data_IF_278707957028
#
_entry.id   IF_278707957028
#
_cell.length_a   1.000
_cell.length_b   1.000
_cell.length_c   1.000
_cell.angle_alpha   90.00
_cell.angle_beta   90.00
_cell.angle_gamma   90.00
#
_symmetry.space_group_name_H-M   'P 1'
#
loop_
_entity.id
_entity.type
_entity.pdbx_description
1 polymer ?
#
# COMPACT_ATOMS: atom_id res chain seq x y z
N UNK A 1 -11.67 0.92 -18.09
CA UNK A 1 -10.75 0.14 -17.26
C UNK A 1 -10.26 1.10 -15.88
N UNK A 2 -10.27 0.63 -14.86
CA UNK A 2 -9.48 1.84 -13.53
C UNK A 2 -8.46 1.32 -13.39
N UNK A 3 -7.20 2.27 -13.40
CA UNK A 3 -5.95 2.06 -12.99
C UNK A 3 -5.88 2.42 -11.69
N UNK A 4 -5.07 1.79 -10.84
CA UNK A 4 -4.52 2.07 -9.44
C UNK A 4 -3.28 2.17 -9.69
N UNK A 5 -2.35 2.88 -8.46
CA UNK A 5 -0.95 2.63 -8.42
C UNK A 5 -0.74 2.05 -6.97
N UNK A 6 0.26 1.53 -6.44
CA UNK A 6 0.27 1.26 -5.47
C UNK A 6 1.85 0.83 -5.06
N UNK A 7 2.92 1.27 -3.95
CA UNK A 7 3.59 1.64 -3.34
C UNK A 7 4.43 -0.06 -2.69
N UNK A 8 5.22 -0.19 -3.50
CA UNK A 8 5.74 -1.75 -2.98
C UNK A 8 7.04 -1.64 -2.49
N UNK A 9 7.10 -2.64 -1.52
CA UNK A 9 8.15 -2.56 -0.77
C UNK A 9 9.56 -3.29 -1.01
N UNK A 10 10.35 -2.41 -2.28
CA UNK A 10 11.19 -3.27 -3.21
C UNK A 10 12.37 -3.99 -2.20
N UNK A 11 12.86 -3.11 -1.05
CA UNK A 11 13.93 -3.45 -0.50
C UNK A 11 13.70 -3.01 1.25
N UNK A 12 13.61 -3.82 2.02
CA UNK A 12 14.02 -3.77 3.64
C UNK A 12 14.84 -2.28 3.98
N UNK A 13 14.40 -1.28 4.70
CA UNK A 13 15.42 -0.39 5.11
C UNK A 13 16.38 -0.69 6.20
N UNK A 14 17.81 -0.20 5.31
CA UNK A 14 19.15 -0.57 6.10
C UNK A 14 19.16 1.04 6.53
N UNK A 15 19.63 1.05 8.23
CA UNK A 15 19.15 2.89 8.78
C UNK A 15 18.10 3.39 8.33
N UNK A 16 17.93 4.80 7.81
CA UNK A 16 16.88 5.67 7.19
C UNK A 16 16.02 4.68 6.11
N UNK A 17 15.13 4.97 5.62
CA UNK A 17 14.13 4.64 4.44
C UNK A 17 14.75 5.90 3.12
N UNK A 18 15.02 5.00 2.47
CA UNK A 18 15.40 5.89 1.23
C UNK A 18 14.90 5.71 -0.13
N UNK A 19 14.37 6.64 -0.95
CA UNK A 19 13.42 6.26 -2.48
C UNK A 19 13.93 4.87 -3.22
N UNK A 20 15.15 4.21 -3.08
CA UNK A 20 14.89 3.46 -3.43
C UNK A 20 14.54 1.97 -3.06
N UNK A 21 14.01 2.39 -1.70
CA UNK A 21 13.65 0.84 -0.93
C UNK A 21 11.64 0.78 -1.01
N UNK A 22 11.45 1.49 -2.48
CA UNK A 22 10.04 1.84 -2.73
C UNK A 22 9.76 1.59 -4.19
N UNK A 23 8.94 1.47 -4.80
CA UNK A 23 8.39 1.42 -6.20
C UNK A 23 6.77 1.30 -6.13
N UNK A 24 6.79 2.81 -7.12
CA UNK A 24 5.44 2.77 -7.51
C UNK A 24 4.96 1.71 -8.79
N UNK A 25 3.90 0.39 -8.62
CA UNK A 25 3.34 0.17 -9.64
C UNK A 25 1.94 0.60 -9.76
N UNK A 26 1.53 0.53 -11.03
CA UNK A 26 0.39 0.72 -11.56
C UNK A 26 0.03 -0.32 -12.41
N UNK A 27 -1.34 -0.56 -11.92
CA UNK A 27 -2.43 -2.39 -11.97
C UNK A 27 -3.56 -2.00 -12.45
N UNK A 28 -4.03 -2.38 -13.34
CA UNK A 28 -5.80 -2.35 -14.11
C UNK A 28 -6.35 -2.91 -12.75
N UNK A 29 -7.06 -2.11 -12.09
CA UNK A 29 -8.37 -3.13 -11.40
C UNK A 29 -9.08 -3.97 -12.48
N UNK A 30 -9.37 -4.80 -11.68
CA UNK A 30 -10.50 -6.20 -11.93
C UNK A 30 -12.27 -5.24 -12.49
N UNK A 31 -13.15 -5.65 -12.72
CA UNK A 31 -14.19 -5.38 -12.99
C UNK A 31 -14.79 -5.58 -11.19
N UNK A 32 -16.04 -4.68 -10.91
CA UNK A 32 -16.77 -4.50 -10.03
C UNK A 32 -18.28 -5.61 -10.00
N UNK A 33 -17.71 -6.81 -8.60
CA UNK A 33 -18.81 -7.59 -8.55
C UNK A 33 -19.74 -7.06 -7.78
N UNK A 34 -20.75 -7.72 -7.86
CA UNK A 34 -22.16 -7.56 -6.84
C UNK A 34 -21.75 -7.27 -5.27
N UNK A 35 -21.70 -6.15 -4.56
CA UNK A 35 -21.42 -5.51 -3.26
C UNK A 35 -19.97 -5.00 -3.03
N UNK A 36 -18.88 -5.04 -4.35
CA UNK A 36 -18.00 -4.89 -4.15
C UNK A 36 -18.34 -3.09 -4.56
N UNK A 37 -17.17 -2.35 -3.70
CA UNK A 37 -16.79 -0.90 -3.80
C UNK A 37 -15.66 -0.73 -4.19
N UNK A 38 -15.59 0.36 -5.09
CA UNK A 38 -14.23 1.38 -5.86
C UNK A 38 -14.37 2.75 -5.00
N UNK A 39 -12.77 2.45 -4.39
CA UNK A 39 -12.51 4.08 -2.99
C UNK A 39 -11.26 4.19 -3.72
N UNK A 40 -11.29 5.72 -3.62
CA UNK A 40 -10.40 6.43 -4.22
C UNK A 40 -9.96 6.99 -3.15
N UNK A 41 -8.58 7.00 -2.57
CA UNK A 41 -7.74 7.66 -1.77
C UNK A 41 -7.64 9.15 -1.65
N UNK A 42 -8.00 9.61 -1.34
CA UNK A 42 -7.75 10.96 -1.32
C UNK A 42 -6.87 11.72 -0.21
N UNK A 43 -6.35 10.91 0.87
CA UNK A 43 -5.02 11.05 2.10
C UNK A 43 -4.52 9.66 2.26
N UNK A 44 -3.37 9.66 2.75
CA UNK A 44 -2.65 8.43 3.30
C UNK A 44 -2.00 8.68 4.58
N UNK A 45 -2.19 7.92 5.21
CA UNK A 45 -1.44 8.02 6.60
C UNK A 45 0.26 7.70 6.51
N UNK A 46 0.92 8.63 7.37
CA UNK A 46 2.40 7.70 7.35
C UNK A 46 2.64 7.82 8.79
N UNK A 47 3.12 5.95 9.39
CA UNK A 47 2.85 6.65 10.78
C UNK A 47 4.27 5.65 11.02
N UNK A 48 4.80 5.84 12.56
CA UNK A 48 5.86 5.60 12.98
C UNK A 48 6.38 3.91 13.22
N UNK A 49 5.25 3.41 13.00
CA UNK A 49 5.03 2.01 13.54
C UNK A 49 4.97 1.32 11.95
N UNK A 50 4.56 1.33 11.10
CA UNK A 50 5.21 1.38 9.91
C UNK A 50 6.42 0.75 9.21
N UNK A 51 7.30 1.29 10.36
CA UNK A 51 9.10 0.91 9.91
C UNK A 51 9.21 -0.81 10.84
N UNK A 52 8.51 -0.98 12.06
CA UNK A 52 8.41 -1.87 12.85
C UNK A 52 7.65 -3.33 11.96
N UNK A 53 6.25 -2.52 11.61
CA UNK A 53 5.50 -4.31 10.94
C UNK A 53 6.29 -4.25 9.31
N UNK A 54 6.48 -3.12 9.00
CA UNK A 54 7.65 -3.52 7.62
C UNK A 54 8.51 -4.96 8.11
N UNK A 55 9.39 -4.72 8.78
CA UNK A 55 10.41 -5.50 9.29
C UNK A 55 9.82 -6.66 9.63
N UNK A 56 8.78 -6.85 10.51
CA UNK A 56 8.12 -8.19 10.75
C UNK A 56 7.06 -8.98 9.71
N UNK A 57 6.47 -8.16 8.95
CA UNK A 57 5.24 -8.97 8.38
C UNK A 57 5.41 -8.89 7.01
N UNK A 58 6.16 -7.61 6.34
CA UNK A 58 5.93 -7.34 4.82
C UNK A 58 7.32 -8.21 4.09
N UNK A 59 7.49 -8.94 3.26
CA UNK A 59 8.47 -9.12 2.40
C UNK A 59 9.01 -8.52 1.28
N UNK A 60 10.37 -8.27 0.49
CA UNK A 60 10.31 -7.46 -0.14
C UNK A 60 9.82 -7.82 -1.30
N UNK A 61 8.78 -6.89 -2.02
CA UNK A 61 7.92 -7.35 -3.33
C UNK A 61 6.68 -6.78 -2.72
N UNK A 62 6.36 -7.06 -1.90
CA UNK A 62 4.92 -6.89 -1.49
C UNK A 62 4.36 -5.45 -1.36
N UNK A 63 3.21 -5.62 -0.85
CA UNK A 63 2.61 -3.96 -0.87
C UNK A 63 2.56 -3.70 0.35
N UNK A 64 3.21 -2.31 0.37
CA UNK A 64 3.77 -1.13 1.34
C UNK A 64 2.78 -0.79 2.26
N UNK A 65 2.33 -1.18 3.88
CA UNK A 65 1.51 -1.03 4.73
C UNK A 65 1.36 0.94 4.26
N UNK A 66 0.11 1.18 4.03
CA UNK A 66 -0.67 2.19 3.87
C UNK A 66 -0.61 2.36 2.57
N UNK A 67 -0.42 1.74 1.73
CA UNK A 67 -0.21 1.41 -0.01
C UNK A 67 -1.53 0.76 -0.56
N UNK A 68 -3.03 1.83 -1.01
CA UNK A 68 -3.80 1.90 -1.15
C UNK A 68 -3.78 0.89 -2.10
N UNK A 69 -4.39 -0.33 -1.98
CA UNK A 69 -5.14 -1.60 -2.82
C UNK A 69 -6.50 -1.69 -2.84
N UNK A 70 -7.53 -1.16 -3.32
CA UNK A 70 -8.77 -1.64 -2.75
C UNK A 70 -9.84 -2.16 -3.55
N UNK A 71 -9.58 -3.75 -2.28
CA UNK A 71 -10.95 -4.15 -2.63
C UNK A 71 -10.89 -4.98 -1.61
N UNK A 72 -12.28 -4.63 -0.92
CA UNK A 72 -12.75 -5.02 0.40
C UNK A 72 -11.93 -3.96 1.76
N UNK A 73 -12.42 -3.22 2.23
CA UNK A 73 -11.92 -1.98 3.23
C UNK A 73 -11.82 -2.34 4.65
N UNK A 74 -10.43 -2.94 5.29
CA UNK A 74 -10.00 -2.63 6.09
C UNK A 74 -9.63 -1.07 6.02
N UNK A 75 -9.92 -0.02 6.72
CA UNK A 75 -9.47 1.09 6.63
C UNK A 75 -9.27 0.84 8.02
N UNK A 76 -7.62 0.86 8.61
CA UNK A 76 -6.98 1.25 9.76
C UNK A 76 -6.77 2.51 9.44
N UNK A 77 -7.36 3.83 9.59
CA UNK A 77 -7.10 4.97 9.60
C UNK A 77 -6.98 6.00 11.16
N UNK A 78 -6.44 5.61 11.98
CA UNK A 78 -6.03 5.88 13.31
C UNK A 78 -5.95 7.74 13.20
N UNK A 79 -6.81 8.86 13.22
CA UNK A 79 -6.17 9.81 13.31
C UNK A 79 -5.52 10.14 14.59
#
# INVERSE_FOLDING_TARGET
MVKAKTWILKKHFDGFPKESNFELKEDVLPELRDGDVLVKAVYLSLDPYMRSLSKMWIKEGDVQYGAGKVRKQLFLCIL
#
